data_IF_700297418838
#
_entry.id   IF_700297418838
#
_cell.length_a   1.000
_cell.length_b   1.000
_cell.length_c   1.000
_cell.angle_alpha   90.00
_cell.angle_beta   90.00
_cell.angle_gamma   90.00
#
_symmetry.space_group_name_H-M   'P 1'
#
loop_
_entity.id
_entity.type
_entity.pdbx_description
1 polymer ?
#
# COMPACT_ATOMS: atom_id res chain seq x y z
N UNK A 1 -4.65 -8.09 9.54
CA UNK A 1 -4.55 -8.79 9.06
C UNK A 1 -6.19 -8.97 8.45
N UNK A 2 -6.03 -9.37 6.92
CA UNK A 2 -7.57 -9.39 6.14
C UNK A 2 -8.62 -9.90 7.24
N UNK A 3 -7.91 -11.20 7.43
CA UNK A 3 -9.06 -11.62 8.12
C UNK A 3 -9.47 -10.76 9.76
N UNK A 4 -9.36 -10.10 10.07
CA UNK A 4 -10.18 -9.14 11.36
C UNK A 4 -10.92 -7.89 10.44
N UNK A 5 -11.00 -8.10 9.62
CA UNK A 5 -11.25 -6.37 9.05
C UNK A 5 -12.63 -6.37 8.82
N UNK A 6 -13.43 -7.46 8.80
CA UNK A 6 -15.03 -7.33 8.59
C UNK A 6 -15.29 -7.65 9.92
N UNK A 7 -14.42 -8.10 10.67
CA UNK A 7 -14.73 -8.58 12.45
C UNK A 7 -15.37 -6.93 12.83
N UNK A 8 -13.83 -6.36 12.88
CA UNK A 8 -13.74 -5.33 13.67
C UNK A 8 -14.57 -4.18 13.08
N UNK A 9 -15.16 -3.72 11.52
CA UNK A 9 -15.94 -3.01 11.07
C UNK A 9 -17.12 -3.35 11.86
N UNK A 10 -17.69 -4.08 11.96
CA UNK A 10 -18.88 -4.64 12.45
C UNK A 10 -18.82 -3.63 13.94
N UNK A 11 -17.63 -3.88 14.68
CA UNK A 11 -17.97 -3.30 15.95
C UNK A 11 -17.74 -1.55 15.83
N UNK A 12 -17.04 -1.27 14.71
CA UNK A 12 -16.83 0.38 14.37
C UNK A 12 -18.25 0.73 13.96
N UNK A 13 -18.56 -0.03 12.98
CA UNK A 13 -19.64 0.21 12.58
C UNK A 13 -21.25 0.66 13.15
N UNK A 14 -21.07 -0.13 14.47
CA UNK A 14 -21.99 -0.28 15.41
C UNK A 14 -21.84 0.93 16.39
N UNK A 15 -20.86 1.52 16.85
CA UNK A 15 -20.78 2.62 17.65
C UNK A 15 -20.28 3.78 16.74
N UNK A 16 -20.86 3.80 15.36
CA UNK A 16 -20.21 5.03 14.44
C UNK A 16 -21.56 6.27 14.78
N UNK A 17 -21.35 7.63 15.42
CA UNK A 17 -21.67 8.73 14.88
C UNK A 17 -23.13 8.76 13.91
N UNK A 18 -24.64 9.48 14.09
CA UNK A 18 -25.28 9.14 13.32
C UNK A 18 -24.84 9.87 11.88
N UNK A 19 -24.03 11.15 12.33
CA UNK A 19 -23.71 12.05 11.04
C UNK A 19 -22.49 11.21 9.87
N UNK A 20 -22.09 10.22 10.15
CA UNK A 20 -20.97 9.53 9.64
C UNK A 20 -21.95 8.00 8.99
N UNK A 21 -23.32 7.80 9.26
CA UNK A 21 -23.91 6.75 8.90
C UNK A 21 -23.96 6.53 7.07
N UNK A 22 -24.07 7.47 6.69
CA UNK A 22 -24.14 7.17 4.96
C UNK A 22 -22.89 6.80 4.54
N UNK A 23 -21.61 7.60 4.94
CA UNK A 23 -20.27 7.11 4.85
C UNK A 23 -19.84 5.78 5.06
N UNK A 24 -20.19 5.43 6.59
CA UNK A 24 -20.41 3.93 6.65
C UNK A 24 -20.67 2.65 5.66
N UNK A 25 -22.29 2.84 5.17
CA UNK A 25 -22.96 2.20 4.77
C UNK A 25 -22.24 2.34 3.04
N UNK A 26 -21.54 3.16 2.89
CA UNK A 26 -21.12 3.71 1.53
C UNK A 26 -19.90 2.18 1.85
N UNK A 27 -19.19 3.08 2.51
CA UNK A 27 -17.34 2.00 2.68
C UNK A 27 -18.04 0.45 3.04
N UNK A 28 -18.81 0.30 3.40
CA UNK A 28 -19.26 -1.25 3.98
C UNK A 28 -19.73 -2.01 2.38
N UNK A 29 -20.40 -1.19 1.62
CA UNK A 29 -20.86 -2.02 -0.24
C UNK A 29 -19.60 -1.79 -0.73
N UNK A 30 -18.72 -0.93 -1.01
CA UNK A 30 -17.66 -0.58 -1.95
C UNK A 30 -16.10 -1.87 -1.21
N UNK A 31 -16.35 -1.72 -0.09
CA UNK A 31 -14.60 -2.00 1.00
C UNK A 31 -14.73 -2.97 1.51
N UNK A 32 -15.71 -3.37 1.96
CA UNK A 32 -16.16 -4.44 3.10
C UNK A 32 -16.63 -5.97 2.66
N UNK A 33 -17.71 -5.23 1.99
CA UNK A 33 -18.79 -6.17 1.04
C UNK A 33 -19.89 -6.06 2.22
N UNK A 34 -21.32 -5.51 1.83
CA UNK A 34 -22.62 -6.04 2.54
C UNK A 34 -23.20 -7.27 2.99
N UNK A 35 -24.06 -7.25 3.94
CA UNK A 35 -24.83 -8.67 3.95
C UNK A 35 -25.80 -9.00 3.09
N UNK A 36 -26.07 -9.69 2.45
CA UNK A 36 -27.13 -10.15 1.66
C UNK A 36 -28.25 -11.22 2.31
N UNK A 37 -29.56 -10.95 1.85
CA UNK A 37 -30.59 -11.75 2.74
C UNK A 37 -30.53 -12.87 2.89
N UNK A 38 -29.96 -14.24 2.18
CA UNK A 38 -29.46 -15.01 2.50
C UNK A 38 -27.97 -15.29 3.27
N UNK A 39 -28.06 -14.34 4.41
CA UNK A 39 -26.74 -14.06 5.14
C UNK A 39 -25.27 -14.38 4.50
N UNK A 40 -25.02 -14.40 3.43
CA UNK A 40 -23.93 -13.89 2.68
C UNK A 40 -23.13 -12.51 2.27
N UNK A 41 -21.94 -12.98 2.64
CA UNK A 41 -21.30 -11.35 2.31
C UNK A 41 -21.30 -11.33 1.04
N UNK A 42 -21.25 -10.28 0.35
CA UNK A 42 -21.09 -10.05 -0.75
C UNK A 42 -19.55 -9.46 -1.25
N UNK A 43 -19.25 -10.12 -2.31
CA UNK A 43 -18.14 -9.03 -3.00
C UNK A 43 -18.03 -8.04 -3.14
N UNK A 44 -16.89 -6.98 -2.11
CA UNK A 44 -16.81 -5.09 -2.12
C UNK A 44 -16.52 -5.19 -4.14
N UNK A 45 -16.69 -3.89 -4.12
CA UNK A 45 -16.33 -3.09 -5.69
C UNK A 45 -14.67 -3.63 -5.35
N UNK A 46 -14.50 -2.88 -4.07
CA UNK A 46 -12.90 -3.09 -4.24
C UNK A 46 -11.89 -4.18 -2.73
N UNK A 47 -11.82 -5.22 -3.74
CA UNK A 47 -11.47 -6.14 -2.83
C UNK A 47 -10.23 -5.86 -1.66
N UNK A 48 -10.22 -6.37 -0.53
CA UNK A 48 -9.24 -6.51 0.71
C UNK A 48 -7.79 -6.53 -0.03
N UNK A 49 -7.65 -7.35 -0.77
CA UNK A 49 -6.24 -7.47 -1.08
C UNK A 49 -5.66 -6.50 -2.11
N UNK A 50 -7.02 -5.24 -2.98
CA UNK A 50 -6.18 -4.15 -3.38
C UNK A 50 -5.73 -2.95 -2.48
N UNK A 51 -6.23 -3.11 -1.55
CA UNK A 51 -6.66 -1.63 -0.53
C UNK A 51 -5.80 -2.42 0.82
N UNK A 52 -5.75 -3.22 1.29
CA UNK A 52 -4.76 -3.72 2.71
C UNK A 52 -3.43 -3.70 2.60
N UNK A 53 -2.87 -3.30 3.28
CA UNK A 53 -1.24 -2.85 3.33
C UNK A 53 -0.76 -3.50 4.92
N UNK A 54 -1.52 -4.33 5.47
CA UNK A 54 -1.28 -5.08 6.39
C UNK A 54 0.27 -5.99 6.22
N UNK A 55 0.02 -6.75 5.08
CA UNK A 55 0.70 -7.91 5.08
C UNK A 55 2.34 -6.90 4.67
N UNK A 56 1.90 -6.51 3.25
CA UNK A 56 3.05 -5.50 2.98
C UNK A 56 3.79 -4.79 3.76
N UNK A 57 3.64 -4.18 5.23
CA UNK A 57 3.97 -3.40 6.14
C UNK A 57 4.43 -4.85 6.88
N UNK A 58 4.07 -5.75 6.94
CA UNK A 58 4.85 -6.77 8.09
C UNK A 58 5.94 -7.13 6.90
N UNK A 59 5.87 -7.54 5.93
CA UNK A 59 7.26 -7.67 4.93
C UNK A 59 8.10 -6.76 4.72
N UNK A 60 8.04 -5.04 4.94
CA UNK A 60 8.69 -4.06 4.82
C UNK A 60 8.79 -4.45 3.38
N UNK A 61 7.23 -4.28 2.18
CA UNK A 61 7.31 -3.78 1.17
C UNK A 61 6.57 -2.43 0.90
N UNK A 62 7.17 -1.89 -0.32
CA UNK A 62 6.23 -0.58 -0.63
C UNK A 62 4.97 -0.86 -0.49
N UNK A 63 4.09 0.35 -0.33
CA UNK A 63 2.67 0.77 0.34
C UNK A 63 1.75 0.99 -0.82
N UNK A 64 2.70 2.46 -1.58
CA UNK A 64 2.19 2.52 -2.88
C UNK A 64 3.15 1.89 -4.18
N UNK A 65 2.28 2.60 -5.33
CA UNK A 65 2.98 2.03 -6.60
C UNK A 65 3.75 2.99 -6.85
N UNK A 66 3.81 4.12 -6.11
CA UNK A 66 4.73 5.52 -6.56
C UNK A 66 6.06 5.29 -6.64
N UNK A 67 7.07 4.24 -7.03
CA UNK A 67 8.11 3.71 -7.81
C UNK A 67 8.24 3.05 -8.62
N UNK A 68 6.66 2.37 -9.07
CA UNK A 68 6.74 1.79 -10.31
C UNK A 68 6.03 3.23 -10.95
N UNK A 69 5.43 4.36 -10.65
CA UNK A 69 5.06 5.08 -11.52
C UNK A 69 5.92 5.80 -11.77
N UNK A 70 6.69 6.26 -10.78
CA UNK A 70 7.91 7.01 -10.61
C UNK A 70 8.93 6.46 -12.54
N UNK A 71 9.17 5.01 -12.02
CA UNK A 71 9.85 4.29 -12.91
C UNK A 71 9.25 4.21 -14.56
N UNK A 72 7.81 4.10 -14.66
CA UNK A 72 7.59 4.28 -15.53
C UNK A 72 7.40 5.92 -16.27
N UNK A 73 7.35 6.74 -15.57
CA UNK A 73 7.67 8.10 -15.79
C UNK A 73 9.09 8.29 -16.04
N UNK A 74 10.11 8.17 -15.76
CA UNK A 74 11.10 7.74 -16.38
C UNK A 74 11.37 7.02 -17.26
N UNK A 75 10.69 6.13 -17.73
CA UNK A 75 10.88 5.26 -19.30
C UNK A 75 10.10 6.00 -20.24
N UNK A 76 9.11 6.76 -20.31
CA UNK A 76 8.46 7.39 -20.64
C UNK A 76 9.44 8.61 -21.06
N UNK A 77 10.30 9.05 -20.06
CA UNK A 77 10.98 10.28 -21.09
C UNK A 77 12.41 9.76 -21.47
N UNK A 78 12.88 8.52 -20.96
CA UNK A 78 13.81 7.98 -21.85
C UNK A 78 13.35 7.56 -23.39
N UNK A 79 12.28 6.75 -23.47
CA UNK A 79 11.96 6.42 -24.87
C UNK A 79 11.84 7.48 -25.89
N UNK A 80 11.42 8.78 -24.54
CA UNK A 80 11.03 10.68 -25.74
C UNK A 80 10.25 10.37 -26.62
N UNK A 81 9.48 8.99 -27.23
CA UNK A 81 8.31 9.33 -28.67
C UNK A 81 6.84 8.87 -27.60
N UNK A 82 6.24 9.31 -28.25
CA UNK A 82 4.42 8.67 -27.85
C UNK A 82 4.28 7.68 -28.01
N UNK A 83 4.61 7.12 -29.59
CA UNK A 83 4.27 6.06 -30.78
C UNK A 83 5.63 5.26 -31.07
N UNK A 84 6.29 4.65 -29.86
CA UNK A 84 7.72 4.36 -30.51
C UNK A 84 7.26 3.17 -31.11
N UNK A 85 7.90 2.27 -32.44
CA UNK A 85 8.04 1.45 -33.29
C UNK A 85 8.67 -0.34 -32.05
N UNK A 86 7.96 -0.93 -32.05
CA UNK A 86 8.73 -2.43 -31.18
C UNK A 86 9.98 -2.24 -31.15
N UNK A 87 10.56 -2.24 -32.15
CA UNK A 87 12.14 -2.21 -31.94
C UNK A 87 13.12 -1.43 -31.35
N UNK A 88 12.28 -0.05 -31.05
CA UNK A 88 12.67 1.26 -30.20
C UNK A 88 12.35 0.36 -28.96
N UNK A 89 11.42 -0.06 -28.41
CA UNK A 89 11.08 -0.49 -27.01
C UNK A 89 11.87 -0.98 -26.55
N UNK A 90 12.10 -2.18 -27.51
CA UNK A 90 12.90 -3.52 -27.33
C UNK A 90 14.32 -3.15 -27.18
N UNK A 91 15.22 -2.10 -27.58
CA UNK A 91 16.31 -1.22 -27.56
C UNK A 91 16.31 -0.62 -26.44
N UNK A 92 15.70 0.17 -25.68
CA UNK A 92 15.47 1.00 -24.75
C UNK A 92 15.27 0.14 -23.34
N UNK A 93 14.47 -0.80 -23.53
CA UNK A 93 14.63 -1.96 -22.28
C UNK A 93 15.48 -2.30 -22.18
N UNK A 94 16.51 -3.43 -23.15
CA UNK A 94 17.95 -3.27 -23.03
C UNK A 94 18.99 -2.57 -22.31
N UNK A 95 18.78 -0.85 -22.85
CA UNK A 95 19.79 -0.17 -22.10
C UNK A 95 19.22 -0.10 -20.65
N UNK A 96 17.85 0.46 -20.41
CA UNK A 96 16.93 0.24 -18.91
C UNK A 96 18.01 -0.80 -18.37
N UNK A 97 17.97 -2.24 -18.71
CA UNK A 97 18.43 -3.28 -17.50
C UNK A 97 19.75 -3.14 -17.50
N UNK A 98 20.72 -3.03 -18.54
CA UNK A 98 22.11 -3.02 -18.07
C UNK A 98 22.51 -1.78 -17.34
N UNK A 99 21.70 -0.54 -17.23
CA UNK A 99 21.68 0.84 -16.29
C UNK A 99 21.38 0.29 -15.11
N UNK A 100 20.38 -0.88 -15.00
CA UNK A 100 19.97 -1.08 -13.76
C UNK A 100 20.97 -2.06 -13.05
N UNK A 101 21.43 -2.95 -13.82
CA UNK A 101 22.51 -4.13 -13.06
C UNK A 101 23.38 -3.22 -12.75
N UNK A 102 23.93 -2.02 -13.75
CA UNK A 102 25.48 -1.87 -12.90
C UNK A 102 24.94 -1.27 -11.55
N UNK A 103 23.82 -0.52 -11.43
CA UNK A 103 23.29 0.12 -10.59
C UNK A 103 23.14 -0.77 -9.19
N UNK A 104 22.86 -1.99 -9.41
CA UNK A 104 22.57 -3.03 -8.49
C UNK A 104 24.20 -3.57 -8.21
N UNK A 105 25.02 -3.37 -9.03
CA UNK A 105 26.31 -4.04 -8.82
C UNK A 105 27.39 -2.66 -7.89
N UNK A 106 26.63 -1.67 -8.12
CA UNK A 106 27.22 -0.56 -7.31
C UNK A 106 26.82 -0.34 -6.06
N UNK A 107 25.52 -0.74 -5.80
CA UNK A 107 25.07 -1.24 -4.66
C UNK A 107 25.50 -2.58 -3.57
N UNK A 108 25.79 -3.39 -4.61
CA UNK A 108 25.81 -4.71 -3.61
C UNK A 108 27.87 -4.51 -3.40
N UNK A 109 28.36 -3.78 -4.23
CA UNK A 109 29.90 -3.28 -4.05
C UNK A 109 29.87 -2.11 -3.01
N UNK A 110 29.08 -1.55 -2.08
CA UNK A 110 28.82 -0.71 -1.26
C UNK A 110 29.26 0.95 -1.62
N UNK A 111 29.61 0.86 -2.91
CA UNK A 111 30.10 2.64 -3.98
C UNK A 111 28.34 3.20 -3.99
N UNK A 112 27.40 2.83 -3.90
CA UNK A 112 26.24 3.22 -3.56
C UNK A 112 24.94 3.30 -2.50
N UNK A 113 25.20 4.17 -2.20
CA UNK A 113 23.91 4.01 -0.93
C UNK A 113 22.38 4.81 -1.28
N UNK A 114 21.48 4.05 -1.45
CA UNK A 114 20.22 4.40 -1.52
C UNK A 114 19.55 5.23 -0.46
N UNK A 115 19.63 6.47 -0.49
CA UNK A 115 18.52 6.91 0.78
C UNK A 115 16.90 7.78 0.36
N UNK A 116 16.52 7.46 1.52
CA UNK A 116 15.25 8.04 1.80
C UNK A 116 15.25 9.40 2.50
N UNK A 117 14.32 10.15 2.37
CA UNK A 117 14.03 11.13 3.45
C UNK A 117 13.44 10.18 4.76
N UNK A 118 14.63 10.73 5.77
CA UNK A 118 14.88 10.52 7.19
C UNK A 118 13.28 10.38 7.65
N UNK A 119 12.68 11.10 7.48
CA UNK A 119 10.61 11.37 7.85
C UNK A 119 10.42 10.31 7.69
N UNK A 120 10.57 9.84 6.01
CA UNK A 120 9.41 8.63 6.17
C UNK A 120 9.91 6.90 6.25
N UNK A 121 11.32 7.30 6.31
CA UNK A 121 12.23 5.99 6.76
C UNK A 121 11.49 5.75 8.73
N UNK A 122 11.65 7.02 9.06
CA UNK A 122 11.12 6.96 11.09
C UNK A 122 9.78 6.68 10.71
N UNK A 123 8.87 6.72 9.91
CA UNK A 123 7.05 6.50 9.72
C UNK A 123 7.11 5.56 9.42
N UNK A 124 7.79 4.70 8.25
CA UNK A 124 8.28 3.05 8.22
C UNK A 124 8.37 2.59 9.18
N UNK A 125 9.62 2.31 10.14
CA UNK A 125 9.84 2.23 11.43
C UNK A 125 8.83 2.05 12.17
N UNK A 126 7.87 2.99 12.21
CA UNK A 126 6.99 3.23 13.69
C UNK A 126 5.70 2.21 13.27
N UNK A 127 5.40 2.07 12.09
CA UNK A 127 4.36 1.42 11.47
C UNK A 127 4.98 0.14 11.51
N UNK A 128 5.68 -0.76 10.77
CA UNK A 128 6.53 -1.69 11.12
C UNK A 128 6.10 -2.06 12.58
N UNK A 129 6.71 -1.65 13.36
CA UNK A 129 7.07 -1.65 15.05
C UNK A 129 5.36 -2.01 15.51
N UNK A 130 4.44 -1.21 15.15
CA UNK A 130 3.54 -1.36 15.22
C UNK A 130 2.18 -2.61 14.52
N UNK A 131 2.70 -2.54 13.62
CA UNK A 131 2.28 -4.23 12.88
C UNK A 131 2.77 -5.17 13.86
N UNK A 132 4.06 -5.06 14.50
CA UNK A 132 4.46 -6.23 15.16
C UNK A 132 3.74 -6.67 16.37
N UNK A 133 3.25 -5.50 16.84
CA UNK A 133 2.42 -5.48 18.46
C UNK A 133 1.15 -5.92 17.88
N UNK A 134 0.33 -6.30 17.17
CA UNK A 134 -0.92 -6.55 16.69
C UNK A 134 -1.39 -7.26 17.33
N UNK A 135 -0.76 -8.58 17.57
CA UNK A 135 -1.64 -9.61 18.22
C UNK A 135 -1.49 -9.65 19.86
N UNK A 136 -1.11 -8.06 19.85
CA UNK A 136 -0.13 -8.34 22.14
C UNK A 136 -1.03 -7.08 22.30
N UNK A 137 -1.11 -6.04 21.93
CA UNK A 137 -2.39 -5.11 22.47
C UNK A 137 -3.67 -4.99 21.93
N UNK A 138 -4.78 -4.20 22.60
CA UNK A 138 -6.15 -4.61 22.11
C UNK A 138 -6.26 -3.41 20.98
N UNK A 139 -6.96 -3.94 20.00
CA UNK A 139 -7.52 -3.27 18.72
C UNK A 139 -8.00 -1.79 19.00
N UNK A 140 -7.98 -1.45 19.98
CA UNK A 140 -8.53 -0.23 20.39
C UNK A 140 -6.94 0.70 20.68
N UNK A 141 -6.27 0.36 21.19
CA UNK A 141 -5.18 0.77 21.37
C UNK A 141 -3.89 1.10 19.94
N UNK A 142 -4.56 -0.34 19.27
CA UNK A 142 -3.28 -0.28 18.11
C UNK A 142 -4.03 0.50 17.10
N UNK A 143 -5.68 0.89 16.98
CA UNK A 143 -6.09 2.52 15.95
C UNK A 143 -5.98 3.70 16.88
N UNK A 144 -5.66 3.69 18.24
CA UNK A 144 -5.22 5.21 18.71
C UNK A 144 -3.45 5.38 18.47
N UNK A 145 -2.62 4.23 18.53
CA UNK A 145 -1.70 4.49 17.94
C UNK A 145 -1.41 4.60 16.29
N UNK A 146 -2.32 4.17 15.49
CA UNK A 146 -2.55 4.29 14.39
C UNK A 146 -3.27 5.89 13.75
N UNK A 147 -3.65 6.63 14.66
CA UNK A 147 -4.37 7.92 14.40
C UNK A 147 -3.41 8.56 14.24
N UNK A 148 -2.24 8.52 16.02
CA UNK A 148 -1.24 9.00 15.97
C UNK A 148 0.01 9.39 14.89
N UNK A 149 -0.06 8.21 14.29
CA UNK A 149 1.40 8.82 13.00
C UNK A 149 0.28 9.24 11.96
N UNK A 150 -0.46 9.28 11.92
CA UNK A 150 -1.37 9.71 10.35
C UNK A 150 -2.10 11.38 10.83
N UNK A 151 -1.77 11.43 12.31
CA UNK A 151 -2.73 13.18 12.59
C UNK A 151 -1.36 13.92 12.06
N UNK A 152 -1.66 14.80 10.84
CA UNK A 152 -0.75 15.74 10.49
C UNK A 152 -1.28 17.12 11.33
#
# INVERSE_FOLDING_TARGET
PTQDVSAEFEILKTSAPDEIKEFVSYFEDNYIGSIARNNRRKPPRFPLSMWNCFERLENDLPKTNNPVEGWNNAMNQFVGVAHPVIYKIIQDIKKEQHSTQILIEKFESGSLKLSRRAKYEKIDQKLQHLVTQYNIMSKAEYFKHLRILFSF
#
